data_IF_005778087245
#
_entry.id   IF_005778087245
#
_cell.length_a   1.000
_cell.length_b   1.000
_cell.length_c   1.000
_cell.angle_alpha   90.00
_cell.angle_beta   90.00
_cell.angle_gamma   90.00
#
_symmetry.space_group_name_H-M   'P 1'
#
loop_
_entity.id
_entity.type
_entity.pdbx_description
1 polymer ?
#
# COMPACT_ATOMS: atom_id res chain seq x y z
N UNK A 1 -24.10 -4.23 -3.57
CA UNK A 1 -25.36 -5.04 -4.95
C UNK A 1 -24.24 -6.18 -5.65
N UNK A 2 -25.46 -7.22 -5.57
CA UNK A 2 -24.96 -8.21 -6.75
C UNK A 2 -25.44 -7.87 -8.11
N UNK A 3 -24.93 -6.99 -8.76
CA UNK A 3 -24.78 -6.29 -10.21
C UNK A 3 -23.90 -5.27 -9.89
N UNK A 4 -23.37 -4.56 -11.33
CA UNK A 4 -22.50 -3.58 -11.48
C UNK A 4 -23.38 -2.34 -11.52
N UNK A 5 -24.38 -2.25 -11.50
CA UNK A 5 -25.10 -0.81 -11.43
C UNK A 5 -25.77 -0.56 -9.93
N UNK A 6 -25.57 -1.20 -9.44
CA UNK A 6 -26.13 -0.56 -7.56
C UNK A 6 -27.81 -0.47 -7.96
N UNK A 7 -28.64 -1.56 -8.96
CA UNK A 7 -29.69 -1.63 -8.63
C UNK A 7 -30.46 -2.36 -7.82
N UNK A 8 -31.73 -2.47 -7.15
CA UNK A 8 -32.41 -3.62 -6.50
C UNK A 8 -31.65 -3.15 -5.53
N UNK A 9 -31.99 -4.39 -4.50
CA UNK A 9 -31.92 -4.61 -2.98
C UNK A 9 -30.61 -4.27 -2.96
N UNK A 10 -29.70 -3.46 -1.33
CA UNK A 10 -28.62 -3.59 -1.13
C UNK A 10 -28.19 -4.96 -0.28
N UNK A 11 -27.46 -5.47 -0.99
CA UNK A 11 -27.14 -6.78 -0.05
C UNK A 11 -26.19 -7.16 1.25
N UNK A 12 -25.56 -5.78 1.17
CA UNK A 12 -24.98 -5.71 2.76
C UNK A 12 -24.30 -4.33 3.12
N UNK A 13 -24.58 -4.11 4.27
CA UNK A 13 -23.95 -2.82 4.56
C UNK A 13 -23.38 -3.13 5.98
N UNK A 14 -22.10 -2.30 6.14
CA UNK A 14 -21.01 -2.52 7.07
C UNK A 14 -20.93 -0.96 7.07
N UNK A 15 -19.63 -1.18 8.17
CA UNK A 15 -19.10 0.48 8.92
C UNK A 15 -17.78 -0.20 9.60
N UNK A 16 -16.74 0.86 8.12
CA UNK A 16 -15.41 0.22 7.74
C UNK A 16 -14.62 1.01 8.88
N UNK A 17 -13.96 0.32 9.75
CA UNK A 17 -12.93 1.75 10.80
C UNK A 17 -11.48 1.34 10.58
N UNK A 18 -10.93 -0.27 9.82
CA UNK A 18 -9.80 -0.63 9.34
C UNK A 18 -9.41 -0.14 7.95
N UNK A 19 -8.14 -0.28 7.30
CA UNK A 19 -7.32 -0.11 6.47
C UNK A 19 -8.73 -0.71 5.17
N UNK A 20 -8.44 -0.31 4.27
CA UNK A 20 -9.47 -0.17 3.30
C UNK A 20 -8.92 -1.42 2.77
N UNK A 21 -9.04 -2.83 2.31
CA UNK A 21 -8.54 -3.98 1.62
C UNK A 21 -9.30 -4.86 1.18
N UNK A 22 -9.97 -4.93 0.34
CA UNK A 22 -10.41 -6.05 -0.17
C UNK A 22 -10.19 -6.47 -1.78
N UNK A 23 -10.02 -7.78 -1.48
CA UNK A 23 -9.69 -8.41 -2.81
C UNK A 23 -10.82 -10.10 -2.49
N UNK A 24 -11.02 -10.16 -4.22
CA UNK A 24 -12.28 -11.68 -4.47
C UNK A 24 -10.87 -12.50 -4.37
N UNK A 25 -9.26 -12.97 -3.93
CA UNK A 25 -8.10 -13.90 -4.28
C UNK A 25 -8.54 -14.69 -3.41
N UNK A 26 -8.48 -15.96 -3.50
CA UNK A 26 -8.89 -16.97 -2.42
C UNK A 26 -10.30 -16.93 -2.07
N UNK A 27 -11.53 -17.03 -3.46
CA UNK A 27 -12.49 -16.62 -2.74
C UNK A 27 -13.28 -16.42 -1.51
N UNK A 28 -12.90 -14.96 -1.46
CA UNK A 28 -13.07 -14.20 -0.52
C UNK A 28 -14.12 -13.04 -1.45
N UNK A 29 -14.80 -12.90 -0.39
CA UNK A 29 -16.25 -11.60 -0.98
C UNK A 29 -15.74 -10.60 -0.12
N UNK A 30 -15.74 -9.08 -0.83
CA UNK A 30 -16.36 -7.99 -0.53
C UNK A 30 -17.11 -7.96 1.14
N UNK A 31 -18.31 -8.68 1.23
CA UNK A 31 -18.74 -8.10 2.34
C UNK A 31 -19.67 -10.06 2.58
N UNK A 32 -20.15 -10.09 3.46
CA UNK A 32 -20.92 -11.50 3.69
C UNK A 32 -22.25 -11.07 2.52
N UNK A 33 -22.57 -12.37 1.87
CA UNK A 33 -23.64 -12.53 0.59
C UNK A 33 -23.52 -11.45 -0.27
N UNK A 34 -22.56 -10.75 -0.64
CA UNK A 34 -21.89 -10.63 -1.90
C UNK A 34 -21.38 -11.39 -2.69
N UNK A 35 -21.72 -11.20 -4.16
CA UNK A 35 -21.19 -12.53 -5.08
C UNK A 35 -19.60 -12.11 -5.29
N UNK A 36 -18.88 -13.55 -5.77
CA UNK A 36 -17.72 -12.51 -5.75
C UNK A 36 -17.43 -12.47 -7.40
N UNK A 37 -18.42 -12.38 -8.37
CA UNK A 37 -18.42 -11.87 -9.46
C UNK A 37 -19.47 -11.26 -9.23
N UNK A 38 -19.55 -10.11 -10.33
CA UNK A 38 -20.72 -9.12 -10.70
C UNK A 38 -21.52 -8.43 -9.78
N UNK A 39 -20.53 -7.46 -9.11
CA UNK A 39 -20.80 -6.88 -7.90
C UNK A 39 -20.54 -5.48 -8.33
N UNK A 40 -21.29 -4.65 -7.52
CA UNK A 40 -20.51 -3.04 -6.92
C UNK A 40 -20.74 -3.07 -5.40
N UNK A 41 -19.97 -1.62 -5.32
CA UNK A 41 -19.85 -0.84 -4.11
C UNK A 41 -20.22 0.88 -3.86
N UNK A 42 -20.81 1.20 -2.77
CA UNK A 42 -20.42 2.66 -2.47
C UNK A 42 -19.85 2.46 -1.12
N UNK A 43 -19.19 3.56 -1.25
CA UNK A 43 -18.49 4.10 0.02
C UNK A 43 -18.43 5.22 0.46
N UNK A 44 -19.10 5.44 1.97
CA UNK A 44 -19.39 6.77 2.01
C UNK A 44 -18.84 7.39 3.24
N UNK A 45 -17.92 8.87 2.97
CA UNK A 45 -17.40 9.27 4.61
C UNK A 45 -17.26 10.53 4.74
N UNK A 46 -17.05 11.35 5.45
CA UNK A 46 -16.82 12.65 5.79
C UNK A 46 -15.28 12.56 6.66
N UNK A 47 -14.68 12.98 5.80
CA UNK A 47 -13.26 13.45 5.91
C UNK A 47 -12.95 15.16 6.32
N UNK A 48 -12.77 15.42 7.61
CA UNK A 48 -12.05 16.77 8.52
C UNK A 48 -10.84 16.64 8.48
N UNK A 49 -9.66 17.60 8.01
CA UNK A 49 -8.77 17.49 8.25
C UNK A 49 -7.95 18.73 9.41
N UNK A 50 -7.38 18.14 10.22
CA UNK A 50 -6.83 19.30 11.17
C UNK A 50 -6.06 20.32 10.94
N UNK A 51 -5.41 20.05 9.63
CA UNK A 51 -4.51 21.56 8.93
C UNK A 51 -4.98 20.98 7.70
N UNK A 52 -4.59 22.19 6.98
CA UNK A 52 -4.37 22.54 5.26
C UNK A 52 -3.64 22.13 4.68
N UNK A 53 -3.81 21.94 3.58
CA UNK A 53 -2.39 20.94 2.75
C UNK A 53 -2.95 20.25 1.56
N UNK A 54 -2.21 19.64 0.90
CA UNK A 54 -2.20 18.61 0.01
C UNK A 54 -2.60 17.05 0.87
N UNK A 55 -3.62 16.37 0.44
CA UNK A 55 -4.24 15.54 0.64
C UNK A 55 -4.33 14.32 -0.19
N UNK A 56 -3.32 13.39 -0.53
CA UNK A 56 -3.72 12.25 -1.53
C UNK A 56 -4.89 11.16 -0.85
N UNK A 57 -5.18 10.84 -2.57
CA UNK A 57 -6.07 10.05 -2.44
C UNK A 57 -5.59 8.51 -3.56
N UNK A 58 -5.01 7.74 -2.69
CA UNK A 58 -4.44 6.61 -3.29
C UNK A 58 -4.60 5.32 -3.69
N UNK A 59 -4.89 5.01 -4.52
CA UNK A 59 -5.87 3.76 -4.96
C UNK A 59 -4.36 2.44 -5.44
N UNK A 60 -4.73 1.62 -5.38
CA UNK A 60 -4.59 -0.17 -6.15
C UNK A 60 -5.90 -0.69 -6.39
N UNK A 61 -6.18 -0.85 -7.67
CA UNK A 61 -7.41 -1.50 -7.65
C UNK A 61 -7.77 -2.34 -9.50
N UNK A 62 -8.31 -3.86 -9.25
CA UNK A 62 -8.90 -4.19 -10.53
C UNK A 62 -10.50 -4.40 -10.38
N UNK A 63 -10.85 -3.35 -11.34
CA UNK A 63 -12.76 -2.95 -11.30
C UNK A 63 -12.48 -1.74 -11.67
N UNK A 64 -13.38 -0.69 -11.31
CA UNK A 64 -13.66 0.55 -11.77
C UNK A 64 -13.98 1.57 -10.94
N UNK A 65 -12.93 2.19 -10.47
CA UNK A 65 -13.93 3.53 -9.32
C UNK A 65 -14.13 4.83 -9.80
N UNK A 66 -15.12 5.20 -9.27
CA UNK A 66 -15.26 6.27 -9.30
C UNK A 66 -14.94 7.02 -8.35
N UNK A 67 -14.45 8.34 -8.06
CA UNK A 67 -14.21 9.30 -6.90
C UNK A 67 -14.76 10.58 -7.37
N UNK A 68 -15.60 10.63 -5.84
CA UNK A 68 -16.40 11.73 -5.26
C UNK A 68 -16.00 12.65 -4.68
N UNK A 69 -16.05 13.71 -4.51
CA UNK A 69 -16.08 15.07 -3.69
C UNK A 69 -16.79 15.87 -3.76
N UNK A 70 -17.27 16.13 -2.22
CA UNK A 70 -18.81 17.26 -2.23
C UNK A 70 -19.71 17.02 -3.66
N UNK A 71 -20.36 16.11 -3.94
CA UNK A 71 -20.80 15.75 -5.39
C UNK A 71 -20.51 15.57 -6.30
N UNK A 72 -19.04 16.10 -6.61
CA UNK A 72 -18.25 16.32 -7.49
C UNK A 72 -17.20 15.36 -7.94
N UNK A 73 -17.43 14.53 -9.05
CA UNK A 73 -16.42 13.47 -9.81
C UNK A 73 -15.47 14.25 -10.13
N UNK A 74 -14.47 13.88 -9.13
CA UNK A 74 -12.75 14.46 -9.56
C UNK A 74 -11.99 12.92 -9.89
N UNK A 75 -12.58 11.58 -9.48
CA UNK A 75 -11.43 11.06 -10.30
C UNK A 75 -12.14 10.06 -11.47
N UNK A 76 -11.61 8.98 -12.20
CA UNK A 76 -12.39 7.73 -12.46
C UNK A 76 -11.28 6.69 -13.16
N UNK A 77 -10.89 5.70 -12.52
CA UNK A 77 -10.04 4.64 -13.46
C UNK A 77 -10.77 3.26 -13.53
N UNK A 78 -10.15 2.23 -14.22
CA UNK A 78 -10.73 0.77 -14.05
C UNK A 78 -9.80 -0.18 -13.58
N UNK A 79 -8.37 0.33 -13.69
CA UNK A 79 -7.08 -0.32 -13.17
C UNK A 79 -5.93 0.24 -12.85
N UNK A 80 -5.37 -0.24 -11.32
CA UNK A 80 -4.43 0.38 -10.87
C UNK A 80 -3.47 -0.33 -10.25
N UNK A 81 -2.83 -0.84 -10.88
CA UNK A 81 -1.71 -2.37 -10.40
C UNK A 81 -1.12 -1.67 -9.28
N UNK A 82 -0.35 -0.85 -9.19
CA UNK A 82 0.40 -0.24 -7.71
C UNK A 82 -0.21 0.63 -7.08
N UNK A 83 -0.56 0.96 -5.73
CA UNK A 83 -0.84 2.05 -5.30
C UNK A 83 -0.50 3.35 -5.78
N UNK A 84 -1.15 4.30 -6.59
CA UNK A 84 -1.11 5.24 -7.00
C UNK A 84 -2.13 6.38 -6.58
N UNK A 85 -1.55 7.56 -6.86
CA UNK A 85 -2.43 8.70 -6.30
C UNK A 85 -3.04 9.49 -7.30
N UNK A 86 -4.63 8.68 -7.72
CA UNK A 86 -5.39 9.62 -8.53
C UNK A 86 -5.95 11.00 -8.70
N UNK A 87 -5.97 11.46 -7.21
CA UNK A 87 -6.31 12.84 -6.99
C UNK A 87 -5.57 13.44 -6.10
N UNK A 88 -5.35 14.46 -5.87
CA UNK A 88 -5.26 15.68 -4.73
C UNK A 88 -6.41 16.48 -4.20
N UNK A 89 -6.24 16.78 -2.91
CA UNK A 89 -7.38 17.54 -2.37
C UNK A 89 -6.52 18.79 -2.05
N UNK A 90 -6.70 20.14 -2.12
CA UNK A 90 -6.24 21.10 -1.54
C UNK A 90 -7.18 20.92 -0.09
N UNK A 91 -6.89 20.66 1.01
CA UNK A 91 -7.97 20.82 2.21
C UNK A 91 -7.56 21.36 2.78
N UNK A 92 -8.82 22.11 3.24
CA UNK A 92 -8.61 23.11 4.34
C UNK A 92 -8.81 22.75 5.85
N UNK A 93 -8.33 23.20 6.91
CA UNK A 93 -8.42 22.84 8.55
C UNK A 93 -9.85 22.96 8.63
N UNK A 94 -10.67 21.86 9.17
CA UNK A 94 -11.89 21.70 9.86
C UNK A 94 -12.64 22.32 8.69
N UNK A 95 -12.79 22.24 7.80
CA UNK A 95 -13.67 21.92 6.65
C UNK A 95 -13.75 20.65 6.18
N UNK A 96 -15.37 20.13 6.27
CA UNK A 96 -15.84 18.94 5.94
C UNK A 96 -15.99 18.29 4.54
N UNK A 97 -15.30 17.59 3.97
CA UNK A 97 -15.64 16.77 2.54
C UNK A 97 -16.20 15.52 2.27
N UNK A 98 -17.41 15.85 2.17
CA UNK A 98 -18.22 14.24 1.92
C UNK A 98 -17.32 13.48 0.62
N UNK A 99 -17.06 12.38 1.21
CA UNK A 99 -16.49 11.52 0.20
C UNK A 99 -17.34 10.48 -0.22
N UNK A 100 -17.36 9.95 -1.60
CA UNK A 100 -17.71 9.01 -1.83
C UNK A 100 -17.03 8.10 -2.87
N UNK A 101 -16.85 6.61 -2.57
CA UNK A 101 -16.20 5.86 -3.52
C UNK A 101 -17.14 5.14 -4.23
N UNK A 102 -17.07 4.80 -5.64
CA UNK A 102 -17.94 4.04 -6.54
C UNK A 102 -17.32 2.77 -6.94
N UNK A 103 -17.54 1.76 -6.43
CA UNK A 103 -16.97 0.16 -6.81
C UNK A 103 -17.52 -0.75 -7.53
N UNK A 104 -16.90 -0.57 -8.95
CA UNK A 104 -17.78 -1.41 -10.29
C UNK A 104 -16.92 -2.60 -10.63
N UNK A 105 -17.08 -3.82 -10.43
CA UNK A 105 -16.68 -5.15 -10.90
C UNK A 105 -16.50 -5.33 -12.05
N UNK A 106 -14.98 -5.58 -12.49
CA UNK A 106 -15.08 -5.64 -14.39
C UNK A 106 -14.35 -6.74 -14.63
N UNK A 107 -13.94 -7.87 -14.43
CA UNK A 107 -12.87 -8.94 -14.58
C UNK A 107 -13.62 -9.70 -13.35
N UNK A 108 -13.20 -11.22 -13.78
CA UNK A 108 -13.36 -11.94 -12.94
C UNK A 108 -13.12 -12.05 -11.11
N UNK A 109 -11.85 -11.39 -11.44
CA UNK A 109 -11.53 -10.29 -9.94
C UNK A 109 -11.50 -9.10 -9.57
N UNK A 110 -11.47 -8.82 -8.13
CA UNK A 110 -11.97 -7.45 -8.14
C UNK A 110 -10.64 -7.37 -6.65
N UNK A 111 -10.12 -6.21 -7.26
CA UNK A 111 -9.31 -5.54 -5.75
C UNK A 111 -9.90 -4.47 -5.74
N UNK A 112 -9.34 -3.91 -4.55
CA UNK A 112 -9.83 -2.37 -4.02
C UNK A 112 -9.17 -2.09 -2.43
N UNK A 113 -8.38 -1.14 -3.02
CA UNK A 113 -7.32 -0.91 -1.83
C UNK A 113 -7.56 0.71 -1.83
N UNK A 114 -7.60 1.51 -0.65
CA UNK A 114 -7.74 3.23 -0.58
C UNK A 114 -6.95 3.33 0.88
N UNK A 115 -6.49 4.53 0.51
CA UNK A 115 -5.75 4.96 1.74
C UNK A 115 -5.85 6.36 1.25
N UNK A 116 -5.99 7.19 2.45
CA UNK A 116 -6.40 8.93 2.42
C UNK A 116 -5.16 8.75 3.27
N UNK A 117 -4.35 10.27 3.10
CA UNK A 117 -3.50 10.51 4.12
C UNK A 117 -2.61 11.90 3.14
N UNK A 118 -1.34 12.63 3.88
CA UNK A 118 -0.51 13.51 3.14
C UNK A 118 0.98 12.73 2.81
N UNK A 119 1.25 12.89 1.69
CA UNK A 119 2.64 12.23 1.37
C UNK A 119 3.96 12.56 1.79
N UNK A 120 4.47 12.04 3.25
CA UNK A 120 5.62 12.74 3.66
C UNK A 120 6.69 11.96 3.02
N UNK A 121 7.80 12.61 3.20
CA UNK A 121 9.22 11.60 3.08
C UNK A 121 9.67 10.51 4.07
N UNK A 122 10.05 9.54 4.16
CA UNK A 122 10.41 9.29 5.09
C UNK A 122 11.15 9.88 6.18
N UNK A 123 10.64 10.07 7.11
CA UNK A 123 11.31 10.31 8.66
C UNK A 123 12.36 9.52 9.67
N UNK A 124 13.37 8.98 8.83
CA UNK A 124 14.51 8.15 9.84
C UNK A 124 14.62 8.51 11.01
N UNK A 125 14.74 9.75 11.45
CA UNK A 125 15.06 10.39 13.14
C UNK A 125 13.73 10.10 14.01
N UNK A 126 12.19 10.02 13.18
CA UNK A 126 10.97 9.55 13.62
C UNK A 126 11.05 8.27 13.86
N UNK A 127 11.69 7.39 13.06
CA UNK A 127 11.86 6.04 12.72
C UNK A 127 12.67 5.17 13.85
N UNK A 128 13.76 5.72 13.82
CA UNK A 128 14.69 5.81 14.98
C UNK A 128 14.27 5.51 16.26
N UNK A 129 13.48 6.72 16.81
CA UNK A 129 12.57 7.07 17.91
C UNK A 129 11.92 6.38 18.20
N UNK A 130 11.12 5.54 17.70
CA UNK A 130 10.00 4.73 17.62
C UNK A 130 10.38 3.64 18.55
N UNK A 131 11.83 3.33 18.09
CA UNK A 131 12.24 2.01 18.39
C UNK A 131 13.59 1.67 19.38
N UNK A 132 13.51 3.52 20.25
CA UNK A 132 14.74 3.20 21.35
C UNK A 132 14.93 2.52 22.22
N UNK A 133 13.32 2.13 22.93
CA UNK A 133 13.29 1.32 23.93
C UNK A 133 14.02 0.17 23.69
N UNK A 134 13.66 -0.54 22.69
CA UNK A 134 14.30 -2.21 22.39
C UNK A 134 16.27 -2.14 22.25
N UNK A 135 16.38 -3.20 22.84
CA UNK A 135 17.59 -3.74 23.36
C UNK A 135 17.86 -4.15 21.85
N UNK A 136 16.97 -4.81 20.62
CA UNK A 136 17.35 -5.31 19.80
C UNK A 136 16.45 -5.43 18.31
N UNK A 137 16.90 -4.61 17.51
CA UNK A 137 15.83 -4.84 16.34
C UNK A 137 15.95 -6.00 15.53
N UNK A 138 14.94 -6.38 15.02
CA UNK A 138 14.93 -7.00 14.06
C UNK A 138 14.23 -6.99 13.09
N UNK A 139 15.05 -6.77 11.99
CA UNK A 139 14.83 -5.63 10.95
C UNK A 139 14.09 -6.62 9.54
N UNK A 140 12.89 -7.04 9.43
CA UNK A 140 12.46 -7.58 8.20
C UNK A 140 12.72 -6.94 7.28
N UNK A 141 13.26 -6.98 5.42
CA UNK A 141 14.01 -6.56 4.65
C UNK A 141 14.12 -7.24 3.39
N UNK A 142 14.29 -6.72 2.56
CA UNK A 142 14.34 -7.51 1.09
C UNK A 142 13.37 -6.88 -0.06
N UNK A 143 13.06 -7.75 -0.75
CA UNK A 143 12.61 -6.97 -2.23
C UNK A 143 11.58 -8.03 -2.27
N UNK A 144 10.19 -7.07 -2.57
CA UNK A 144 9.13 -7.86 -2.58
C UNK A 144 8.69 -8.14 -4.12
N UNK A 145 8.70 -9.35 -4.39
CA UNK A 145 7.77 -9.86 -5.45
C UNK A 145 7.09 -9.00 -6.23
N UNK A 146 6.22 -8.15 -5.92
CA UNK A 146 6.11 -6.51 -6.72
C UNK A 146 6.81 -6.20 -7.61
N UNK A 147 8.16 -5.87 -6.98
CA UNK A 147 9.15 -5.27 -8.04
C UNK A 147 10.23 -6.00 -8.62
N UNK A 148 9.99 -7.35 -8.52
CA UNK A 148 11.26 -8.53 -9.73
C UNK A 148 10.07 -9.30 -10.12
N UNK A 149 8.69 -8.74 -10.74
CA UNK A 149 7.98 -9.48 -11.46
C UNK A 149 8.60 -9.42 -12.79
N UNK A 150 8.10 -10.27 -13.34
CA UNK A 150 8.79 -10.63 -15.17
C UNK A 150 7.38 -10.05 -15.92
N UNK A 151 8.20 -9.01 -17.19
CA UNK A 151 7.36 -8.07 -17.76
C UNK A 151 6.39 -6.88 -16.73
N UNK A 152 7.05 -6.41 -15.82
CA UNK A 152 6.20 -5.71 -15.11
C UNK A 152 6.57 -4.07 -15.37
N UNK A 153 5.74 -3.10 -15.49
CA UNK A 153 5.42 -1.68 -15.95
C UNK A 153 6.40 -0.48 -14.55
N UNK A 154 7.70 -1.23 -14.10
CA UNK A 154 8.12 -0.96 -13.18
C UNK A 154 9.53 0.04 -13.11
N UNK A 155 9.69 1.18 -13.08
CA UNK A 155 10.78 1.97 -13.57
C UNK A 155 11.01 2.66 -12.05
N UNK A 156 12.16 1.80 -10.87
CA UNK A 156 12.60 2.65 -9.99
C UNK A 156 14.07 2.03 -10.14
N UNK A 157 14.65 3.35 -9.09
CA UNK A 157 16.15 2.74 -8.83
C UNK A 157 16.43 1.45 -8.43
N UNK A 158 17.29 0.59 -9.22
CA UNK A 158 17.13 -0.23 -9.14
C UNK A 158 16.94 -1.67 -9.88
N UNK A 159 15.98 -0.77 -10.32
CA UNK A 159 14.54 -1.80 -11.15
C UNK A 159 14.18 -1.40 -12.80
N UNK A 160 14.11 -2.25 -13.76
CA UNK A 160 13.61 -1.55 -14.90
C UNK A 160 12.91 -2.91 -15.92
N UNK A 161 11.43 -2.23 -16.05
CA UNK A 161 10.46 -3.61 -16.38
C UNK A 161 10.39 -4.97 -15.56
N UNK A 162 10.88 -4.58 -13.96
CA UNK A 162 10.95 -5.84 -13.53
C UNK A 162 12.14 -6.42 -13.00
N UNK A 163 13.27 -6.49 -13.81
CA UNK A 163 14.27 -6.70 -14.22
C UNK A 163 15.16 -5.94 -12.91
N UNK A 164 16.36 -6.78 -12.19
CA UNK A 164 17.43 -5.50 -11.40
C UNK A 164 18.52 -5.35 -12.34
N UNK A 165 18.08 -3.84 -11.91
CA UNK A 165 19.58 -2.97 -12.91
C UNK A 165 20.93 -3.42 -11.93
N UNK A 166 20.99 -3.32 -10.96
CA UNK A 166 21.90 -3.78 -9.80
C UNK A 166 21.54 -5.09 -8.88
N UNK A 167 22.30 -5.25 -7.86
CA UNK A 167 21.62 -6.24 -7.00
C UNK A 167 21.87 -5.56 -5.30
N UNK A 168 21.85 -4.12 -5.40
CA UNK A 168 21.86 -3.56 -3.96
C UNK A 168 20.55 -3.88 -3.26
N UNK A 169 20.62 -3.51 -1.96
CA UNK A 169 19.30 -3.51 -1.20
C UNK A 169 19.19 -2.01 -1.28
N UNK A 170 17.02 -1.75 -1.30
CA UNK A 170 17.13 -0.68 -1.99
C UNK A 170 17.63 0.55 -0.71
N UNK A 171 17.93 1.88 -1.12
CA UNK A 171 18.60 3.00 -0.59
C UNK A 171 18.31 3.05 0.67
N UNK A 172 16.59 3.07 0.56
CA UNK A 172 15.64 3.54 1.69
C UNK A 172 15.97 2.72 3.12
N UNK A 173 15.95 1.20 2.90
CA UNK A 173 16.04 0.57 3.65
C UNK A 173 17.46 0.14 3.82
N UNK A 174 18.33 0.45 3.46
CA UNK A 174 19.91 0.65 3.84
C UNK A 174 20.38 2.50 4.76
N UNK A 175 19.72 3.25 4.42
CA UNK A 175 19.79 4.79 5.40
C UNK A 175 19.40 4.04 6.49
N UNK A 176 17.58 3.72 6.66
CA UNK A 176 17.92 3.13 7.74
C UNK A 176 18.26 2.44 8.74
N UNK A 177 19.48 0.88 8.52
CA UNK A 177 20.17 0.21 9.22
C UNK A 177 21.21 1.27 9.25
N UNK A 178 21.77 1.96 8.52
CA UNK A 178 22.89 3.25 8.78
C UNK A 178 22.42 4.09 10.17
N UNK A 179 21.08 4.45 10.20
CA UNK A 179 20.59 5.87 10.98
C UNK A 179 20.69 4.49 12.31
N UNK A 180 19.49 3.55 12.22
CA UNK A 180 19.75 2.37 13.69
C UNK A 180 21.36 2.43 13.97
N UNK A 181 21.98 2.06 13.79
CA UNK A 181 23.22 1.53 13.30
C UNK A 181 24.25 3.05 14.31
N UNK A 182 23.83 3.96 13.98
CA UNK A 182 24.69 5.47 14.22
C UNK A 182 23.52 5.46 15.73
N UNK A 183 22.55 5.08 15.93
CA UNK A 183 21.94 5.31 16.88
C UNK A 183 22.04 4.43 18.04
N UNK A 184 23.47 3.56 17.76
CA UNK A 184 24.02 2.39 18.75
C UNK A 184 22.45 0.98 19.21
N UNK A 185 21.71 1.34 18.21
CA UNK A 185 21.19 -0.14 17.93
C UNK A 185 21.68 -1.11 17.71
N UNK A 186 21.52 -2.37 18.34
CA UNK A 186 21.63 -3.73 17.51
C UNK A 186 20.70 -3.81 16.68
N UNK A 187 21.40 -4.77 15.07
CA UNK A 187 20.15 -5.11 14.19
C UNK A 187 20.54 -6.28 13.71
N UNK A 188 19.28 -7.22 13.78
CA UNK A 188 19.34 -8.21 12.99
C UNK A 188 18.89 -8.12 11.69
N UNK A 189 19.65 -7.98 10.77
CA UNK A 189 18.05 -7.98 9.53
C UNK A 189 18.10 -9.26 8.96
N UNK A 190 16.89 -9.69 8.44
CA UNK A 190 16.26 -10.51 8.03
C UNK A 190 15.56 -10.58 6.42
N UNK A 191 16.70 -10.93 5.79
CA UNK A 191 16.35 -10.41 4.30
C UNK A 191 15.49 -12.00 3.86
N UNK A 192 14.43 -10.77 3.02
CA UNK A 192 13.61 -11.60 2.27
C UNK A 192 13.75 -11.15 0.78
N UNK A 193 14.03 -11.72 -0.05
CA UNK A 193 14.59 -12.09 -1.40
C UNK A 193 14.33 -13.06 -1.95
N UNK A 194 13.95 -13.09 -3.51
CA UNK A 194 13.70 -14.35 -4.04
C UNK A 194 15.15 -13.75 -4.98
N UNK A 195 15.68 -12.82 -5.38
CA UNK A 195 16.83 -12.67 -5.88
C UNK A 195 18.47 -12.28 -5.12
N UNK A 196 19.38 -12.48 -6.10
CA UNK A 196 20.70 -12.28 -5.44
C UNK A 196 20.51 -11.09 -5.01
N UNK A 197 20.85 -10.79 -3.66
CA UNK A 197 21.27 -9.02 -2.89
C UNK A 197 22.79 -8.98 -2.56
N UNK A 198 22.95 -7.47 -2.78
CA UNK A 198 24.53 -7.50 -2.11
C UNK A 198 24.21 -7.25 -1.06
N UNK A 199 24.75 -7.48 0.06
CA UNK A 199 24.70 -7.35 1.62
C UNK A 199 26.28 -6.79 2.15
N UNK A 200 27.10 -6.72 1.13
CA UNK A 200 28.41 -6.10 1.97
C UNK A 200 28.23 -4.78 2.79
N UNK A 201 27.34 -3.92 2.56
CA UNK A 201 27.33 -2.84 4.02
C UNK A 201 26.69 -3.06 4.69
N UNK A 202 25.93 -3.90 4.33
CA UNK A 202 24.88 -4.53 5.78
C UNK A 202 26.05 -5.53 7.14
N UNK A 203 26.85 -6.47 6.60
CA UNK A 203 27.62 -6.85 6.90
C UNK A 203 28.28 -5.90 8.54
N UNK A 204 28.60 -4.67 8.05
CA UNK A 204 29.56 -3.65 8.94
C UNK A 204 28.37 -2.45 9.91
N UNK A 205 26.62 -2.89 9.57
CA UNK A 205 26.11 -2.24 9.65
C UNK A 205 24.85 -3.18 11.11
N UNK A 206 25.03 -4.04 10.65
CA UNK A 206 23.94 -5.07 11.39
C UNK A 206 24.75 -6.18 12.19
N UNK A 207 24.66 -6.68 13.58
CA UNK A 207 25.10 -7.34 14.45
C UNK A 207 24.72 -8.98 13.40
N UNK A 208 23.48 -9.50 12.89
CA UNK A 208 23.52 -10.54 12.13
C UNK A 208 22.63 -10.55 10.63
N UNK A 209 22.70 -11.12 9.72
CA UNK A 209 22.12 -11.35 8.71
C UNK A 209 21.67 -12.49 8.70
N UNK A 210 20.26 -12.98 8.15
CA UNK A 210 19.60 -13.82 7.93
C UNK A 210 19.78 -14.08 6.47
N UNK A 211 19.01 -14.96 5.86
CA UNK A 211 18.94 -15.23 4.56
C UNK A 211 17.29 -15.81 4.49
N UNK A 212 16.12 -15.35 4.65
CA UNK A 212 15.05 -16.01 4.55
C UNK A 212 14.35 -16.55 3.37
N UNK A 213 14.79 -15.91 2.52
CA UNK A 213 14.20 -16.27 0.94
C UNK A 213 12.82 -15.50 0.78
N UNK A 214 11.74 -15.50 -0.20
CA UNK A 214 10.34 -15.73 0.27
C UNK A 214 9.97 -16.49 1.21
N UNK A 215 8.98 -16.32 1.92
CA UNK A 215 8.35 -16.84 2.96
C UNK A 215 7.09 -18.20 2.20
N UNK A 216 7.26 -19.28 2.37
CA UNK A 216 6.64 -20.12 1.94
C UNK A 216 5.02 -19.79 2.54
N UNK A 217 4.13 -20.69 1.89
CA UNK A 217 2.85 -21.76 3.05
C UNK A 217 3.48 -22.01 4.20
N UNK A 218 3.83 -21.89 5.17
CA UNK A 218 3.76 -22.89 6.30
C UNK A 218 2.59 -23.69 6.77
#
# INVERSE_FOLDING_TARGET
>A
WNNRDREGEVVATDQISTPFHFATTGATTFAPGVEITNFSARYESVFRPSQSGDVAFRFQLDGEVTLIINGEQVARKIYVKNPTNLYTLQAKAGKEYHIEILFKQRNERATLDFDLGKEVGIDLNLAVKRVMDADVILFAGGISPSLEGEEMPVEVPGFKGGDRTDIELPDVQRDLLKALKKAGKKVVFINYSGSAIGLVPETTTCEAILQAWYPGQA
#
